data_IF_812979982153
#
_entry.id   IF_812979982153
#
_cell.length_a   1.000
_cell.length_b   1.000
_cell.length_c   1.000
_cell.angle_alpha   90.00
_cell.angle_beta   90.00
_cell.angle_gamma   90.00
#
_symmetry.space_group_name_H-M   'P 1'
#
loop_
_entity.id
_entity.type
_entity.pdbx_description
1 polymer ?
#
# COMPACT_ATOMS: atom_id res chain seq x y z
N UNK A 1 9.69 -2.66 -23.67
CA UNK A 1 10.44 -3.40 -22.19
C UNK A 1 9.12 -3.27 -21.35
N UNK A 2 9.35 -3.81 -20.40
CA UNK A 2 8.54 -4.08 -18.91
C UNK A 2 8.46 -3.46 -18.39
N UNK A 3 7.23 -3.06 -17.71
CA UNK A 3 7.12 -1.65 -16.91
C UNK A 3 7.62 -2.23 -15.57
N UNK A 4 8.04 -1.48 -14.81
CA UNK A 4 9.02 -1.37 -13.67
C UNK A 4 7.91 -1.22 -12.39
N UNK A 5 7.68 -2.27 -11.89
CA UNK A 5 6.67 -2.14 -10.91
C UNK A 5 7.54 -2.26 -9.16
N UNK A 6 7.02 -0.75 -8.67
CA UNK A 6 6.99 -1.08 -7.05
C UNK A 6 6.78 -2.01 -6.17
N UNK A 7 6.93 -3.00 -5.42
CA UNK A 7 6.55 -3.94 -4.19
C UNK A 7 7.34 -2.93 -3.12
N UNK A 8 6.22 -2.44 -2.25
CA UNK A 8 6.51 -1.94 -0.81
C UNK A 8 6.48 -3.21 0.20
N UNK A 9 7.45 -3.61 1.32
CA UNK A 9 7.20 -4.76 2.14
C UNK A 9 6.28 -4.75 3.20
N UNK A 10 5.73 -3.12 3.12
CA UNK A 10 4.51 -3.04 4.04
C UNK A 10 5.36 -3.01 5.34
N UNK A 11 4.75 -3.83 6.70
CA UNK A 11 4.98 -3.82 7.69
C UNK A 11 6.17 -5.07 8.04
N UNK A 12 7.34 -4.38 8.18
CA UNK A 12 8.17 -5.25 8.28
C UNK A 12 8.58 -6.58 9.83
N UNK A 13 7.81 -6.42 10.54
CA UNK A 13 7.54 -7.38 11.36
C UNK A 13 6.27 -8.13 11.20
N UNK A 14 5.35 -7.75 10.03
CA UNK A 14 4.12 -8.61 9.51
C UNK A 14 4.89 -9.80 8.22
N UNK A 15 3.45 -10.27 7.26
CA UNK A 15 3.85 -11.14 6.67
C UNK A 15 4.86 -10.74 5.03
N UNK A 16 4.62 -9.29 5.34
CA UNK A 16 4.91 -8.63 4.15
C UNK A 16 6.26 -8.89 3.26
N UNK A 17 7.28 -8.63 4.11
CA UNK A 17 8.60 -8.97 3.77
C UNK A 17 8.51 -10.19 2.72
N UNK A 18 8.00 -11.73 3.50
CA UNK A 18 8.21 -12.95 2.64
C UNK A 18 7.37 -12.53 1.21
N UNK A 19 6.00 -12.65 1.79
CA UNK A 19 5.26 -12.49 0.28
C UNK A 19 5.59 -11.28 -0.54
N UNK A 20 6.19 -10.04 -0.11
CA UNK A 20 6.83 -9.64 -1.44
C UNK A 20 7.88 -9.63 -2.15
N UNK A 21 9.07 -11.06 -1.63
CA UNK A 21 9.92 -11.75 -1.75
C UNK A 21 9.72 -12.47 -2.93
N UNK A 22 8.51 -13.28 -2.22
CA UNK A 22 7.97 -14.86 -3.00
C UNK A 22 7.22 -14.03 -4.26
N UNK A 23 6.54 -13.07 -4.31
CA UNK A 23 6.20 -12.49 -5.24
C UNK A 23 7.23 -12.02 -6.66
N UNK A 24 8.47 -10.82 -6.13
CA UNK A 24 9.09 -10.84 -7.16
C UNK A 24 10.20 -11.81 -7.93
N UNK A 25 10.03 -12.62 -7.17
CA UNK A 25 10.64 -14.26 -7.66
C UNK A 25 10.09 -14.81 -8.17
N UNK A 26 8.72 -14.56 -8.19
CA UNK A 26 7.58 -15.61 -8.97
C UNK A 26 7.58 -15.80 -10.34
N UNK A 27 7.78 -16.51 -11.23
CA UNK A 27 8.57 -16.28 -12.85
C UNK A 27 6.77 -15.64 -13.55
N UNK A 28 6.11 -15.72 -13.00
CA UNK A 28 4.99 -15.43 -13.30
C UNK A 28 4.82 -13.52 -13.58
N UNK A 29 5.30 -12.99 -12.38
CA UNK A 29 5.23 -11.43 -12.32
C UNK A 29 6.64 -11.32 -12.64
N UNK A 30 7.92 -11.46 -12.77
CA UNK A 30 8.89 -11.61 -13.72
C UNK A 30 8.24 -11.70 -15.50
N UNK A 31 7.14 -12.04 -15.81
CA UNK A 31 7.17 -12.49 -16.97
C UNK A 31 6.32 -10.95 -17.61
N UNK A 32 5.07 -10.55 -16.39
CA UNK A 32 4.49 -9.76 -16.44
C UNK A 32 5.62 -7.97 -15.74
N UNK A 33 6.01 -8.31 -15.48
CA UNK A 33 6.86 -6.65 -14.99
C UNK A 33 8.45 -7.14 -14.40
N UNK A 34 8.96 -6.00 -14.19
CA UNK A 34 10.54 -5.60 -13.74
C UNK A 34 10.23 -5.52 -11.87
N UNK A 35 9.27 -6.36 -10.97
CA UNK A 35 9.57 -6.34 -9.61
C UNK A 35 10.67 -5.46 -8.84
N UNK A 36 10.42 -4.32 -8.22
CA UNK A 36 11.61 -3.59 -7.75
C UNK A 36 11.12 -3.17 -6.51
N UNK A 37 12.00 -4.16 -5.28
CA UNK A 37 10.96 -4.15 -3.76
C UNK A 37 11.77 -2.93 -2.94
N UNK A 38 10.78 -2.61 -1.97
CA UNK A 38 11.05 -1.24 -1.52
C UNK A 38 10.64 -1.80 -0.21
N UNK A 39 12.09 -1.70 0.51
CA UNK A 39 12.11 -1.94 1.97
C UNK A 39 12.47 -0.91 3.79
N UNK A 40 12.77 -1.32 4.28
CA UNK A 40 13.56 -1.12 5.17
C UNK A 40 14.96 -1.24 5.16
N UNK A 41 15.94 -0.03 5.92
CA UNK A 41 17.60 0.09 5.00
C UNK A 41 18.24 -1.72 6.19
N UNK A 42 18.97 -1.87 4.67
CA UNK A 42 20.00 -3.11 4.69
C UNK A 42 20.11 -2.91 6.56
N UNK A 43 19.86 -4.06 7.00
CA UNK A 43 20.63 -4.20 8.58
C UNK A 43 19.96 -4.16 9.70
N UNK A 44 18.30 -3.80 8.79
CA UNK A 44 17.21 -3.50 9.96
C UNK A 44 16.58 -5.07 10.24
N UNK A 45 16.69 -5.52 12.12
CA UNK A 45 15.57 -6.06 12.05
C UNK A 45 14.86 -6.11 13.15
N UNK A 46 13.67 -6.98 12.88
CA UNK A 46 12.38 -6.58 13.36
C UNK A 46 11.44 -8.02 13.47
N UNK A 47 11.70 -8.39 14.69
CA UNK A 47 11.11 -9.22 15.41
C UNK A 47 9.39 -9.84 14.91
N UNK A 48 9.25 -11.16 14.28
CA UNK A 48 7.85 -11.58 13.76
C UNK A 48 7.01 -11.39 14.05
N UNK A 49 5.84 -10.98 13.94
CA UNK A 49 4.60 -10.62 14.96
C UNK A 49 4.94 -9.57 16.04
N UNK A 50 5.81 -8.93 16.38
CA UNK A 50 5.86 -8.07 17.49
C UNK A 50 6.11 -6.32 17.03
N UNK A 51 4.32 -6.03 17.24
CA UNK A 51 4.31 -4.68 17.13
C UNK A 51 5.22 -3.28 17.80
N UNK A 52 6.05 -2.72 17.24
CA UNK A 52 7.03 -1.58 17.08
C UNK A 52 6.77 -0.28 16.25
N UNK A 53 7.05 0.55 16.86
CA UNK A 53 6.56 2.29 16.28
C UNK A 53 7.87 2.16 14.96
N UNK A 54 9.23 1.32 15.20
CA UNK A 54 10.13 1.26 14.39
C UNK A 54 10.05 0.53 13.03
N UNK A 55 8.99 -0.10 12.89
CA UNK A 55 8.60 -1.21 12.06
C UNK A 55 7.39 -0.36 11.29
N UNK A 56 6.59 0.39 11.92
CA UNK A 56 5.48 1.41 11.18
C UNK A 56 5.97 2.38 10.69
N UNK A 57 6.95 3.28 11.23
CA UNK A 57 8.42 4.03 10.66
C UNK A 57 8.61 3.57 9.23
N UNK A 58 9.66 2.13 9.04
CA UNK A 58 10.01 1.71 8.17
C UNK A 58 9.20 1.53 6.68
N UNK A 59 7.42 0.86 7.41
CA UNK A 59 6.46 0.52 6.55
C UNK A 59 6.17 2.21 6.12
N UNK A 60 6.53 3.18 6.18
CA UNK A 60 5.82 4.36 5.86
C UNK A 60 7.38 4.80 4.81
N UNK A 61 8.16 5.01 5.34
CA UNK A 61 9.49 5.31 4.68
C UNK A 61 9.58 4.69 3.07
N UNK A 62 9.05 3.34 3.19
CA UNK A 62 8.97 2.45 1.99
C UNK A 62 8.07 2.83 0.94
N UNK A 63 6.96 2.89 1.56
CA UNK A 63 6.00 3.81 0.56
C UNK A 63 6.00 5.31 0.22
N UNK A 64 6.22 6.21 0.88
CA UNK A 64 6.77 7.47 0.74
C UNK A 64 8.07 7.16 -0.45
N UNK A 65 9.30 6.46 -0.40
CA UNK A 65 9.75 6.31 -1.43
C UNK A 65 9.30 5.49 -2.61
N UNK A 66 8.47 4.35 -2.72
CA UNK A 66 7.95 3.74 -3.64
C UNK A 66 6.69 4.99 -4.88
N UNK A 67 6.12 5.70 -3.24
CA UNK A 67 5.15 7.02 -4.46
C UNK A 67 6.24 7.53 -4.99
N UNK A 68 7.45 8.53 -4.26
CA UNK A 68 8.53 9.12 -4.87
C UNK A 68 9.08 8.70 -6.37
N UNK A 69 8.86 7.42 -6.59
CA UNK A 69 9.60 6.89 -7.61
C UNK A 69 8.66 6.66 -8.54
N UNK A 70 7.30 6.73 -8.52
CA UNK A 70 6.14 6.22 -9.29
C UNK A 70 5.93 7.60 -9.69
N UNK A 71 5.73 8.95 -8.87
CA UNK A 71 5.25 10.26 -9.60
C UNK A 71 6.51 10.74 -10.21
N UNK A 72 7.91 10.68 -10.03
CA UNK A 72 9.23 10.62 -10.67
C UNK A 72 9.28 10.02 -12.22
N UNK A 73 8.22 9.02 -12.50
CA UNK A 73 8.56 8.14 -13.86
C UNK A 73 9.27 7.08 -13.48
N UNK A 74 9.87 6.57 -12.23
CA UNK A 74 10.81 5.67 -12.48
C UNK A 74 10.27 4.08 -12.34
N UNK A 75 8.89 4.25 -11.79
CA UNK A 75 8.46 3.05 -11.67
C UNK A 75 7.02 3.27 -12.34
N UNK A 76 6.46 2.34 -13.15
CA UNK A 76 4.88 2.72 -13.68
C UNK A 76 3.79 2.07 -13.01
N UNK A 77 3.78 1.52 -11.45
CA UNK A 77 2.86 1.49 -10.46
C UNK A 77 3.80 1.11 -8.99
N UNK A 78 2.57 0.80 -8.32
CA UNK A 78 3.08 0.40 -6.97
C UNK A 78 1.83 -0.77 -6.70
N UNK A 79 2.37 -2.09 -6.14
CA UNK A 79 1.46 -3.18 -5.40
C UNK A 79 2.20 -2.89 -3.98
N UNK A 80 1.37 -2.54 -3.07
CA UNK A 80 1.20 -2.45 -1.51
C UNK A 80 1.38 -3.58 -0.86
N UNK A 81 2.36 -4.34 0.07
CA UNK A 81 2.25 -5.64 1.18
C UNK A 81 1.39 -4.95 2.55
N UNK A 82 0.48 -5.45 3.23
CA UNK A 82 0.09 -5.08 4.12
C UNK A 82 0.52 -4.53 5.02
N UNK A 83 0.08 -3.40 5.65
CA UNK A 83 0.70 -2.51 7.04
C UNK A 83 -0.23 -2.67 8.65
N UNK A 84 0.32 -2.17 9.63
CA UNK A 84 0.14 -2.18 10.64
C UNK A 84 -0.59 -0.55 11.09
N UNK A 85 -2.21 -0.66 11.48
CA UNK A 85 -2.55 0.44 11.92
C UNK A 85 -1.92 1.04 12.71
N UNK A 86 -2.19 0.11 13.86
CA UNK A 86 -1.54 0.67 15.26
C UNK A 86 0.10 0.91 15.32
N UNK A 87 0.58 0.42 14.68
CA UNK A 87 2.15 0.46 13.93
C UNK A 87 2.48 1.69 13.83
N UNK A 88 1.74 2.54 12.42
CA UNK A 88 1.49 3.72 12.23
C UNK A 88 1.02 4.69 13.56
N UNK A 89 0.24 3.81 14.16
CA UNK A 89 -0.06 5.33 15.36
C UNK A 89 0.72 5.22 16.75
N UNK A 90 1.91 3.87 16.91
CA UNK A 90 2.40 3.99 17.24
C UNK A 90 3.87 5.01 17.21
N UNK A 91 4.19 5.05 15.61
CA UNK A 91 5.21 5.87 15.36
C UNK A 91 5.00 7.05 15.24
N UNK A 92 3.49 7.24 15.79
CA UNK A 92 3.33 8.61 15.82
C UNK A 92 2.95 9.28 14.34
N UNK A 93 2.59 8.71 13.46
CA UNK A 93 1.81 9.27 12.16
C UNK A 93 -0.22 9.35 12.14
N UNK A 94 0.08 10.15 11.43
CA UNK A 94 -1.44 10.79 11.19
C UNK A 94 -2.57 9.67 10.46
N UNK A 95 -1.60 8.90 9.81
CA UNK A 95 -2.25 8.03 8.42
C UNK A 95 -3.17 6.90 9.44
N UNK A 96 -4.40 6.53 8.81
CA UNK A 96 -4.75 4.86 9.30
C UNK A 96 -4.21 3.73 8.57
N UNK A 97 -3.68 4.34 7.20
CA UNK A 97 -3.48 3.14 6.32
C UNK A 97 -3.41 4.06 4.85
N UNK A 98 -2.74 2.87 4.27
CA UNK A 98 -2.80 3.01 2.83
C UNK A 98 -3.55 3.97 1.80
N UNK A 99 -4.93 3.86 1.72
CA UNK A 99 -5.20 4.46 1.22
C UNK A 99 -4.99 6.16 1.60
N UNK A 100 -5.16 6.45 2.53
CA UNK A 100 -5.33 7.92 3.00
C UNK A 100 -4.29 8.88 2.37
N UNK A 101 -3.01 8.09 3.43
CA UNK A 101 -1.43 8.31 2.68
C UNK A 101 -1.25 8.60 1.17
N UNK A 102 -1.43 7.52 0.76
CA UNK A 102 -0.98 7.54 -0.82
C UNK A 102 -1.94 8.84 -1.20
N UNK A 103 -3.44 9.15 -1.09
CA UNK A 103 -4.15 10.23 -1.63
C UNK A 103 -3.22 11.53 -1.52
N UNK A 104 -2.81 11.75 0.00
CA UNK A 104 -2.05 13.13 0.37
C UNK A 104 -1.06 12.53 -0.54
N UNK A 105 -0.37 12.14 -0.83
CA UNK A 105 1.60 11.99 -1.24
C UNK A 105 1.15 12.29 -2.81
N UNK A 106 0.01 11.72 -3.38
CA UNK A 106 -0.28 12.14 -5.02
C UNK A 106 -0.98 12.93 -5.14
N UNK A 107 -1.71 13.94 -4.11
CA UNK A 107 -2.42 14.95 -4.13
C UNK A 107 -3.75 14.38 -4.97
N UNK A 108 -4.43 13.71 -4.28
CA UNK A 108 -5.65 13.35 -5.39
C UNK A 108 -6.66 13.45 -4.22
N UNK A 109 -7.70 14.40 -4.57
CA UNK A 109 -8.38 14.67 -3.57
C UNK A 109 -9.68 13.83 -4.04
N UNK A 110 -9.79 12.88 -4.66
CA UNK A 110 -10.84 11.89 -4.84
C UNK A 110 -10.38 10.40 -5.26
N UNK A 111 -10.65 9.66 -3.89
CA UNK A 111 -9.82 8.57 -4.58
C UNK A 111 -11.01 7.13 -4.54
N UNK A 112 -10.88 6.20 -5.17
CA UNK A 112 -12.15 4.97 -5.47
C UNK A 112 -11.55 3.93 -5.02
N UNK A 113 -11.97 2.80 -3.64
CA UNK A 113 -11.21 1.64 -4.02
C UNK A 113 -12.30 0.52 -5.17
N UNK A 114 -11.55 -0.04 -5.49
CA UNK A 114 -11.76 -0.95 -6.59
C UNK A 114 -11.23 -2.08 -6.31
N UNK A 115 -12.50 -3.39 -6.33
CA UNK A 115 -12.16 -4.98 -6.61
C UNK A 115 -12.28 -5.53 -7.81
N UNK A 116 -11.23 -6.29 -8.59
CA UNK A 116 -10.87 -6.79 -10.03
C UNK A 116 -10.60 -8.06 -9.85
N UNK A 117 -11.20 -8.49 -10.60
CA UNK A 117 -11.13 -9.87 -11.56
C UNK A 117 -11.18 -9.80 -12.79
N UNK A 118 -11.14 -10.83 -13.62
CA UNK A 118 -11.79 -10.53 -15.06
C UNK A 118 -13.48 -11.21 -15.05
N UNK A 119 -14.36 -11.46 -14.17
CA UNK A 119 -15.50 -11.97 -14.55
C UNK A 119 -15.87 -10.60 -14.04
N UNK A 120 -15.69 -9.96 -12.90
CA UNK A 120 -16.30 -8.67 -11.54
C UNK A 120 -15.10 -8.18 -11.57
N UNK A 121 -15.62 -6.59 -11.69
CA UNK A 121 -14.95 -5.10 -10.88
C UNK A 121 -16.36 -4.69 -10.57
N UNK A 122 -15.72 -4.19 -9.50
CA UNK A 122 -16.80 -3.81 -8.22
C UNK A 122 -15.87 -2.30 -7.77
N UNK A 123 -16.42 -0.89 -8.11
CA UNK A 123 -15.93 0.21 -7.42
C UNK A 123 -16.93 0.38 -6.30
N UNK A 124 -16.32 0.73 -5.28
CA UNK A 124 -16.68 1.38 -3.84
C UNK A 124 -17.52 2.91 -4.04
N UNK A 125 -18.79 2.79 -3.88
CA UNK A 125 -19.24 4.54 -3.21
C UNK A 125 -18.89 4.78 -2.10
N UNK A 126 -18.80 4.10 -0.99
CA UNK A 126 -18.36 4.21 0.32
C UNK A 126 -17.84 2.73 1.10
N UNK A 127 -16.50 2.64 1.33
CA UNK A 127 -15.59 2.03 2.50
C UNK A 127 -16.04 1.78 3.27
N UNK A 128 -15.00 1.71 4.27
CA UNK A 128 -14.74 1.54 5.44
C UNK A 128 -15.89 2.65 6.78
N UNK A 129 -16.84 2.71 6.49
CA UNK A 129 -18.05 3.38 7.38
C UNK A 129 -19.14 2.38 8.17
N UNK A 130 -20.20 3.21 8.85
CA UNK A 130 -21.08 1.89 9.41
C UNK A 130 -22.11 2.37 8.68
N UNK A 131 -22.75 1.28 8.66
CA UNK A 131 -24.16 0.38 7.74
C UNK A 131 -25.23 1.97 8.03
N UNK A 132 -25.46 1.86 9.30
CA UNK A 132 -26.18 3.17 8.86
C UNK A 132 -26.18 4.66 8.51
N UNK A 133 -25.01 4.82 8.27
CA UNK A 133 -24.46 6.14 7.68
C UNK A 133 -24.13 6.32 5.92
N UNK A 134 -24.33 4.70 5.86
CA UNK A 134 -24.35 4.75 3.69
C UNK A 134 -25.26 5.30 3.03
N UNK A 135 -26.58 5.30 3.61
CA UNK A 135 -27.87 6.29 2.79
C UNK A 135 -27.59 7.54 3.18
N UNK A 136 -27.11 8.16 4.12
CA UNK A 136 -26.64 9.63 4.09
C UNK A 136 -25.33 10.31 3.21
N UNK A 137 -24.88 9.00 3.05
CA UNK A 137 -23.21 9.46 2.40
C UNK A 137 -23.88 9.40 0.93
N UNK A 138 -24.54 8.71 0.55
CA UNK A 138 -24.99 8.79 -1.27
C UNK A 138 -25.44 9.67 -1.87
N UNK A 139 -24.73 11.02 -1.93
CA UNK A 139 -24.95 12.26 -2.62
C UNK A 139 -24.62 12.16 -4.06
N UNK A 140 -25.44 13.24 -4.61
CA UNK A 140 -24.97 13.42 -6.35
C UNK A 140 -23.52 13.91 -6.86
N UNK A 141 -23.12 14.67 -5.55
CA UNK A 141 -21.50 15.10 -4.99
C UNK A 141 -20.52 13.27 -5.82
N UNK A 142 -20.61 12.69 -4.71
CA UNK A 142 -20.16 11.71 -4.41
C UNK A 142 -20.48 10.50 -5.67
N UNK A 143 -21.39 10.64 -6.19
CA UNK A 143 -22.01 9.22 -7.08
C UNK A 143 -20.83 10.62 -8.67
#
# INVERSE_FOLDING_TARGET
MKPRIAITVGDPAGIGPEIARKAADDPRVREACEPIIYSAPDGSRFEPGVLSAEAGHAAYDAICAAVRDAMDGRVSAIATAPVNKLGFSRAGLPWKGHTDLLAELTRSPRVAMMFWSEPLKVVLATVHVPLTEVPRLLTRSLL
#
